data_IF_434983099806
#
_entry.id   IF_434983099806
#
_cell.length_a   1.000
_cell.length_b   1.000
_cell.length_c   1.000
_cell.angle_alpha   90.00
_cell.angle_beta   90.00
_cell.angle_gamma   90.00
#
_symmetry.space_group_name_H-M   'P 1'
#
loop_
_entity.id
_entity.type
_entity.pdbx_description
1 polymer ?
#
# COMPACT_ATOMS: atom_id res chain seq x y z
N UNK A 1 35.36 32.17 -27.42
CA UNK A 1 34.71 31.21 -28.61
C UNK A 1 33.43 31.04 -27.84
N UNK A 2 33.45 30.30 -26.83
CA UNK A 2 32.12 29.69 -26.13
C UNK A 2 31.48 30.74 -25.82
N UNK A 3 31.56 32.38 -25.26
CA UNK A 3 31.09 33.00 -24.32
C UNK A 3 30.23 33.90 -25.93
N UNK A 4 31.22 34.07 -27.22
CA UNK A 4 30.60 34.21 -28.28
C UNK A 4 29.24 33.69 -28.93
N UNK A 5 29.67 32.01 -29.28
CA UNK A 5 28.49 31.41 -29.43
C UNK A 5 26.96 31.21 -28.49
N UNK A 6 27.27 30.68 -27.40
CA UNK A 6 26.75 30.39 -26.03
C UNK A 6 25.75 31.88 -25.60
N UNK A 7 26.80 32.83 -25.58
CA UNK A 7 26.70 34.25 -24.67
C UNK A 7 27.14 33.86 -23.34
N UNK A 8 27.44 35.47 -22.98
CA UNK A 8 28.41 35.57 -21.70
C UNK A 8 27.14 35.78 -20.96
N UNK A 9 27.06 36.35 -19.57
CA UNK A 9 26.40 36.80 -18.89
C UNK A 9 27.33 38.13 -18.48
N UNK A 10 27.28 39.67 -18.76
CA UNK A 10 27.72 40.65 -18.76
C UNK A 10 27.29 41.16 -17.70
N UNK A 11 26.05 41.29 -16.93
CA UNK A 11 25.93 41.82 -16.25
C UNK A 11 23.80 41.47 -15.30
N UNK A 12 23.75 41.91 -14.69
CA UNK A 12 22.52 41.51 -13.81
C UNK A 12 21.58 43.07 -13.51
N UNK A 13 20.37 43.31 -14.61
CA UNK A 13 19.63 44.22 -13.93
C UNK A 13 18.50 43.69 -13.20
N UNK A 14 18.54 44.32 -11.88
CA UNK A 14 17.52 43.68 -10.89
C UNK A 14 15.96 44.64 -11.04
N UNK A 15 15.23 44.17 -11.15
CA UNK A 15 13.62 45.00 -11.55
C UNK A 15 12.91 44.53 -9.87
N UNK A 16 12.55 45.28 -8.99
CA UNK A 16 11.76 44.71 -7.62
C UNK A 16 12.52 43.73 -6.86
N UNK A 17 11.87 42.66 -6.86
CA UNK A 17 12.71 41.15 -6.23
C UNK A 17 12.80 40.60 -7.39
N UNK A 18 13.20 40.73 -8.49
CA UNK A 18 13.93 39.65 -10.00
C UNK A 18 15.23 39.96 -9.98
N UNK A 19 16.42 39.41 -9.91
CA UNK A 19 17.42 39.80 -10.84
C UNK A 19 17.41 38.88 -12.41
N UNK A 20 17.28 39.85 -13.37
CA UNK A 20 17.40 39.43 -15.12
C UNK A 20 18.86 39.16 -15.56
N UNK A 21 19.50 38.32 -16.16
CA UNK A 21 20.73 37.94 -16.46
C UNK A 21 20.33 39.21 -17.83
N UNK A 22 21.63 39.78 -18.29
CA UNK A 22 21.58 40.34 -20.07
C UNK A 22 23.37 39.74 -20.24
N UNK A 23 22.36 39.00 -20.97
CA UNK A 23 23.49 38.11 -21.81
C UNK A 23 23.89 38.81 -23.28
N UNK A 24 25.50 38.67 -22.97
CA UNK A 24 25.81 39.48 -24.71
C UNK A 24 26.18 37.74 -25.80
N UNK A 25 25.60 37.81 -26.93
CA UNK A 25 26.10 36.91 -27.74
C UNK A 25 26.36 37.62 -29.24
N UNK A 26 26.93 37.09 -29.77
CA UNK A 26 26.81 37.44 -31.79
C UNK A 26 25.58 36.87 -32.02
N UNK A 27 24.90 37.78 -33.12
CA UNK A 27 23.81 38.05 -33.51
C UNK A 27 23.28 36.42 -34.29
N UNK A 28 22.08 36.21 -34.40
CA UNK A 28 21.73 34.64 -34.51
C UNK A 28 22.23 34.63 -35.64
N UNK A 29 21.61 35.74 -36.69
CA UNK A 29 22.04 35.36 -38.40
C UNK A 29 23.28 34.86 -38.44
N UNK A 30 24.71 34.80 -38.00
CA UNK A 30 25.84 34.87 -37.92
C UNK A 30 26.37 33.22 -37.53
N UNK A 31 25.17 32.74 -36.86
CA UNK A 31 24.74 31.40 -36.17
C UNK A 31 24.36 30.05 -37.24
N UNK A 32 23.50 30.65 -38.58
CA UNK A 32 22.57 29.87 -39.25
C UNK A 32 23.44 29.05 -39.90
N UNK A 33 24.12 29.65 -40.65
CA UNK A 33 25.16 28.41 -41.43
C UNK A 33 26.86 28.43 -40.74
N UNK A 34 27.12 27.26 -40.95
CA UNK A 34 28.64 26.50 -40.91
C UNK A 34 29.23 27.73 -41.20
N UNK A 35 29.12 28.13 -43.14
CA UNK A 35 29.98 28.95 -43.63
C UNK A 35 30.15 30.12 -42.94
N UNK A 36 29.41 30.68 -42.32
CA UNK A 36 28.88 31.85 -41.13
C UNK A 36 29.42 31.53 -40.38
N UNK A 37 29.88 30.94 -39.22
CA UNK A 37 30.70 30.28 -38.33
C UNK A 37 32.19 30.39 -38.78
N UNK A 38 32.18 29.72 -39.76
CA UNK A 38 33.98 29.60 -40.69
C UNK A 38 34.90 31.00 -40.44
N UNK A 39 33.71 31.82 -40.84
CA UNK A 39 34.26 33.45 -40.79
C UNK A 39 34.01 34.02 -39.77
N UNK A 40 33.89 33.53 -38.47
CA UNK A 40 33.56 34.48 -37.51
C UNK A 40 35.16 34.80 -36.78
N UNK A 41 35.15 36.45 -36.74
CA UNK A 41 36.48 36.82 -36.26
C UNK A 41 36.37 36.55 -34.98
N UNK A 42 37.43 36.37 -34.55
CA UNK A 42 38.15 35.49 -32.98
C UNK A 42 38.69 36.58 -32.27
N UNK A 43 38.74 37.55 -33.03
CA UNK A 43 40.16 38.89 -32.69
C UNK A 43 39.89 40.33 -32.39
N UNK A 44 38.70 40.50 -31.78
CA UNK A 44 38.47 42.16 -31.71
C UNK A 44 38.88 42.61 -31.60
N UNK A 45 40.33 43.32 -32.30
CA UNK A 45 40.94 44.26 -31.27
C UNK A 45 42.63 44.43 -32.53
N UNK A 46 42.95 43.50 -33.28
CA UNK A 46 44.19 43.69 -34.19
C UNK A 46 43.67 43.98 -35.26
N UNK A 47 44.92 44.86 -36.16
CA UNK A 47 44.58 45.13 -36.99
C UNK A 47 44.33 44.23 -38.40
N UNK A 48 44.57 43.47 -38.06
CA UNK A 48 44.56 41.91 -39.18
C UNK A 48 43.00 41.03 -38.49
N UNK A 49 42.04 40.95 -38.86
CA UNK A 49 41.08 40.12 -38.69
C UNK A 49 41.24 38.88 -38.78
N UNK A 50 41.18 37.74 -37.92
CA UNK A 50 41.36 36.23 -38.14
C UNK A 50 40.03 35.55 -38.62
N UNK A 51 39.87 34.88 -39.34
CA UNK A 51 38.67 34.41 -39.32
C UNK A 51 38.38 32.61 -38.16
N UNK A 52 37.93 32.45 -38.09
CA UNK A 52 37.83 31.01 -37.47
C UNK A 52 38.49 29.62 -38.17
N UNK A 53 38.15 29.95 -39.37
CA UNK A 53 38.94 28.72 -40.93
C UNK A 53 40.22 28.62 -40.30
N UNK A 54 40.90 29.87 -40.12
CA UNK A 54 42.28 29.58 -40.01
C UNK A 54 43.24 29.30 -38.72
N UNK A 55 42.33 29.25 -37.87
CA UNK A 55 42.77 28.55 -36.29
C UNK A 55 41.75 27.01 -35.81
N UNK A 56 41.12 26.50 -36.54
CA UNK A 56 40.38 25.42 -36.21
C UNK A 56 39.52 24.98 -37.52
N UNK A 57 39.41 23.71 -37.73
CA UNK A 57 38.44 22.74 -38.13
C UNK A 57 36.90 22.71 -38.09
N UNK A 58 35.79 23.12 -38.83
CA UNK A 58 34.56 23.08 -38.23
C UNK A 58 34.25 22.33 -39.26
N UNK A 59 33.66 21.12 -38.77
CA UNK A 59 33.20 19.75 -39.35
C UNK A 59 31.82 19.75 -38.16
N UNK A 60 30.64 19.05 -38.91
CA UNK A 60 29.59 18.89 -38.84
C UNK A 60 29.77 17.14 -38.32
N UNK A 61 29.28 16.60 -36.98
CA UNK A 61 29.47 14.94 -36.41
C UNK A 61 27.79 14.86 -35.75
N UNK A 62 27.38 13.91 -35.67
CA UNK A 62 25.93 13.31 -35.37
C UNK A 62 27.29 13.30 -33.98
N UNK A 63 26.53 13.51 -32.93
CA UNK A 63 26.83 12.75 -31.54
C UNK A 63 25.44 12.72 -30.30
N UNK A 64 25.68 12.23 -29.42
CA UNK A 64 24.55 11.95 -28.83
C UNK A 64 23.91 13.39 -27.92
N UNK A 65 22.62 13.59 -28.34
CA UNK A 65 22.29 14.95 -27.88
C UNK A 65 22.07 14.92 -25.92
N UNK A 66 22.39 13.50 -25.39
CA UNK A 66 22.15 13.29 -23.92
C UNK A 66 23.28 12.41 -23.84
N UNK A 67 23.60 12.26 -22.81
CA UNK A 67 24.42 11.17 -22.38
C UNK A 67 24.03 10.99 -21.00
N UNK A 68 23.03 9.76 -21.04
CA UNK A 68 22.31 9.72 -19.83
C UNK A 68 23.51 8.53 -19.04
N UNK A 69 23.51 8.17 -17.85
CA UNK A 69 23.84 7.66 -17.21
C UNK A 69 22.75 6.87 -15.97
N UNK A 70 23.19 5.71 -15.30
CA UNK A 70 23.02 5.06 -14.38
C UNK A 70 24.00 4.11 -14.03
N UNK A 71 23.75 4.36 -12.17
CA UNK A 71 24.68 3.72 -11.87
C UNK A 71 26.07 3.95 -12.15
N UNK A 72 26.55 4.85 -12.94
CA UNK A 72 28.21 5.46 -13.71
C UNK A 72 27.99 4.86 -14.95
N UNK A 73 27.41 4.01 -15.73
CA UNK A 73 27.34 3.29 -16.39
C UNK A 73 26.63 3.81 -17.66
N UNK A 74 26.90 3.81 -18.97
CA UNK A 74 26.28 4.58 -19.72
C UNK A 74 24.52 3.75 -20.22
N UNK A 75 24.05 4.68 -20.58
CA UNK A 75 22.56 3.72 -20.37
C UNK A 75 21.92 4.17 -21.05
N UNK A 76 20.67 3.44 -22.19
CA UNK A 76 19.67 3.83 -22.81
C UNK A 76 18.54 3.34 -22.09
N UNK A 77 17.83 4.42 -22.23
CA UNK A 77 16.24 4.03 -21.03
C UNK A 77 15.35 3.99 -22.31
N UNK A 78 14.22 3.09 -22.41
CA UNK A 78 13.38 2.69 -23.07
C UNK A 78 12.18 2.65 -22.87
N UNK A 79 11.50 3.60 -23.11
CA UNK A 79 10.28 4.02 -21.79
C UNK A 79 9.27 3.24 -22.80
N UNK A 80 7.84 2.54 -22.07
CA UNK A 80 6.56 2.23 -22.89
C UNK A 80 5.81 2.64 -22.04
N UNK A 81 4.80 2.32 -22.46
CA UNK A 81 3.27 3.06 -21.77
C UNK A 81 2.41 1.21 -22.05
N UNK A 82 1.54 1.03 -20.92
CA UNK A 82 0.78 -0.26 -20.65
C UNK A 82 -0.74 0.18 -21.19
N UNK A 83 -1.50 -0.08 -22.05
CA UNK A 83 -3.11 -0.10 -21.99
C UNK A 83 -3.71 -1.17 -22.23
N UNK A 84 -5.00 -1.16 -21.42
CA UNK A 84 -5.85 -2.90 -21.59
C UNK A 84 -5.06 -3.98 -20.94
N UNK A 85 -3.83 -3.91 -20.83
CA UNK A 85 -3.82 -5.28 -20.00
C UNK A 85 -3.06 -5.06 -18.22
N UNK A 86 -2.86 -6.14 -18.06
CA UNK A 86 -2.01 -6.18 -16.24
C UNK A 86 -0.42 -5.98 -16.45
N UNK A 87 0.05 -4.91 -15.24
CA UNK A 87 1.13 -4.68 -15.61
C UNK A 87 2.24 -5.93 -15.67
N UNK A 88 1.48 -7.01 -14.48
CA UNK A 88 2.71 -8.36 -14.81
C UNK A 88 2.39 -9.47 -16.00
N UNK A 89 1.61 -9.62 -16.39
CA UNK A 89 1.48 -10.02 -18.17
C UNK A 89 2.25 -9.55 -18.91
N UNK A 90 2.16 -8.36 -18.91
CA UNK A 90 2.84 -7.72 -20.11
C UNK A 90 4.66 -8.27 -19.86
N UNK A 91 5.20 -7.38 -18.23
CA UNK A 91 5.99 -7.82 -17.99
C UNK A 91 6.77 -8.97 -17.89
N UNK A 92 6.08 -10.37 -18.04
CA UNK A 92 6.20 -11.54 -18.15
C UNK A 92 6.95 -11.53 -19.42
N UNK A 93 5.87 -10.71 -20.54
CA UNK A 93 6.19 -10.77 -21.93
C UNK A 93 7.07 -10.43 -22.44
N UNK A 94 7.38 -9.49 -21.77
CA UNK A 94 8.75 -8.37 -22.39
C UNK A 94 10.01 -9.26 -21.65
N UNK A 95 10.14 -9.89 -20.70
CA UNK A 95 11.13 -10.98 -20.05
C UNK A 95 11.20 -12.12 -20.44
N UNK A 96 10.62 -12.57 -21.42
CA UNK A 96 10.06 -13.93 -22.15
C UNK A 96 10.76 -13.44 -23.65
N UNK A 97 10.70 -12.58 -24.11
CA UNK A 97 11.72 -11.42 -25.18
C UNK A 97 13.03 -11.32 -25.22
N UNK A 98 12.90 -10.74 -23.78
CA UNK A 98 14.57 -10.28 -23.62
C UNK A 98 15.24 -11.72 -23.54
N UNK A 99 14.98 -12.65 -22.99
CA UNK A 99 15.85 -14.09 -22.86
C UNK A 99 15.90 -14.56 -24.04
N UNK A 100 14.87 -14.20 -25.43
CA UNK A 100 14.88 -14.74 -26.39
C UNK A 100 15.77 -13.98 -27.32
N UNK A 101 16.66 -12.62 -27.28
CA UNK A 101 17.53 -11.74 -27.81
C UNK A 101 18.92 -12.11 -26.99
N UNK A 102 19.94 -12.30 -28.29
CA UNK A 102 21.05 -12.85 -27.97
C UNK A 102 21.40 -11.20 -27.90
N UNK A 103 21.54 -11.17 -26.62
CA UNK A 103 22.41 -9.65 -26.63
C UNK A 103 24.08 -10.27 -26.57
N UNK A 104 24.80 -9.08 -27.00
CA UNK A 104 26.20 -8.97 -26.74
C UNK A 104 26.77 -8.78 -25.48
N UNK A 105 27.42 -9.17 -25.34
CA UNK A 105 28.41 -9.49 -23.41
C UNK A 105 28.27 -8.25 -22.85
N UNK A 106 28.70 -7.20 -23.76
CA UNK A 106 28.95 -6.25 -23.25
C UNK A 106 27.63 -4.97 -22.66
N UNK A 107 26.71 -5.80 -23.10
CA UNK A 107 25.59 -4.83 -22.65
C UNK A 107 24.58 -5.68 -21.51
N UNK A 108 24.25 -5.43 -20.28
CA UNK A 108 23.37 -5.93 -19.57
C UNK A 108 21.85 -4.87 -19.88
N UNK A 109 21.01 -5.40 -19.65
CA UNK A 109 19.40 -5.07 -19.42
C UNK A 109 19.17 -5.11 -18.15
N UNK A 110 18.00 -4.24 -17.64
CA UNK A 110 17.04 -4.40 -16.62
C UNK A 110 15.56 -3.68 -16.88
N UNK A 111 15.16 -4.89 -16.34
CA UNK A 111 13.49 -3.72 -16.32
C UNK A 111 13.50 -2.87 -15.39
N UNK A 112 13.31 -1.94 -15.50
CA UNK A 112 13.06 -0.57 -14.36
C UNK A 112 11.61 -0.30 -14.19
N UNK A 113 11.56 0.89 -13.19
CA UNK A 113 10.34 1.25 -12.64
C UNK A 113 9.44 0.59 -12.23
N UNK A 114 7.91 0.17 -12.36
CA UNK A 114 7.11 0.02 -11.63
C UNK A 114 7.54 -1.83 -11.34
N UNK A 115 7.24 -2.09 -12.44
CA UNK A 115 7.79 -3.40 -12.28
C UNK A 115 9.03 -3.77 -11.17
N UNK A 116 10.00 -3.18 -11.06
CA UNK A 116 10.79 -3.71 -10.66
C UNK A 116 11.01 -3.18 -9.01
N UNK A 117 9.71 -2.00 -8.24
CA UNK A 117 8.83 -1.39 -7.50
C UNK A 117 8.03 -2.66 -7.00
N UNK A 118 6.99 -3.66 -8.18
CA UNK A 118 5.92 -4.13 -7.53
C UNK A 118 7.16 -5.82 -7.18
N UNK A 119 7.90 -5.98 -8.04
CA UNK A 119 9.35 -7.28 -7.59
C UNK A 119 9.32 -7.63 -6.19
N UNK A 120 9.93 -6.24 -6.12
CA UNK A 120 10.10 -6.06 -4.44
C UNK A 120 9.53 -6.00 -3.57
N UNK A 121 8.59 -5.34 -3.71
CA UNK A 121 7.40 -5.34 -2.85
C UNK A 121 6.48 -7.02 -2.71
N UNK A 122 6.61 -7.24 -3.87
CA UNK A 122 5.82 -8.98 -3.99
C UNK A 122 6.50 -9.97 -3.20
N UNK A 123 8.10 -9.50 -3.60
CA UNK A 123 9.04 -10.43 -2.40
C UNK A 123 8.94 -10.26 -1.21
N UNK A 124 8.94 -9.01 -0.67
CA UNK A 124 9.25 -8.62 0.51
C UNK A 124 7.12 -9.30 1.48
N UNK A 125 5.80 -8.73 0.52
CA UNK A 125 4.85 -9.00 1.35
C UNK A 125 4.88 -10.55 1.27
N UNK A 126 5.38 -11.55 0.61
CA UNK A 126 5.76 -13.01 0.78
C UNK A 126 6.40 -13.48 1.78
N UNK A 127 7.90 -12.71 2.33
CA UNK A 127 8.34 -12.94 3.31
C UNK A 127 7.60 -12.58 4.75
N UNK A 128 6.81 -11.47 4.91
CA UNK A 128 6.15 -11.08 5.72
C UNK A 128 4.48 -12.18 5.60
N UNK A 129 4.54 -12.53 5.21
CA UNK A 129 3.16 -13.38 4.73
C UNK A 129 3.79 -15.16 5.54
N UNK A 130 4.64 -15.19 4.88
CA UNK A 130 4.97 -16.52 5.55
C UNK A 130 5.20 -16.28 6.88
N UNK A 131 6.08 -15.13 7.25
CA UNK A 131 6.48 -14.90 8.92
C UNK A 131 5.28 -15.15 9.89
N UNK A 132 4.22 -14.45 9.12
CA UNK A 132 2.95 -14.09 9.87
C UNK A 132 2.04 -15.22 9.90
N UNK A 133 2.39 -16.21 8.94
CA UNK A 133 1.94 -17.57 9.21
C UNK A 133 2.44 -18.51 9.80
N UNK A 134 4.05 -18.39 10.16
CA UNK A 134 4.57 -19.72 11.49
C UNK A 134 4.25 -18.64 12.19
N UNK A 135 3.98 -17.53 12.61
CA UNK A 135 3.84 -16.57 14.05
C UNK A 135 2.52 -17.28 14.49
N UNK A 136 1.83 -17.08 13.67
CA UNK A 136 0.11 -17.60 14.28
C UNK A 136 -0.02 -19.04 13.87
N UNK A 137 0.61 -19.94 13.64
CA UNK A 137 1.09 -21.31 13.92
C UNK A 137 1.57 -21.79 15.26
N UNK A 138 2.76 -20.65 15.62
CA UNK A 138 3.24 -21.09 16.92
C UNK A 138 2.42 -20.77 18.26
N UNK A 139 1.79 -19.33 17.96
CA UNK A 139 0.69 -19.27 18.61
C UNK A 139 -0.40 -20.02 19.08
N UNK A 140 -0.53 -20.52 17.82
CA UNK A 140 -2.06 -21.61 18.07
C UNK A 140 -1.46 -23.01 18.61
N UNK A 141 -0.58 -23.25 18.00
CA UNK A 141 -0.02 -24.41 18.99
C UNK A 141 0.58 -24.34 20.13
N UNK A 142 0.84 -23.66 20.49
CA UNK A 142 1.03 -23.14 21.76
C UNK A 142 -0.61 -23.03 22.83
N UNK A 143 -1.15 -22.73 22.20
CA UNK A 143 -2.45 -22.60 23.04
C UNK A 143 -3.29 -23.64 22.60
N UNK A 144 -3.45 -25.13 21.80
CA UNK A 144 -4.00 -25.79 22.03
C UNK A 144 -3.15 -26.96 22.13
N UNK A 145 -1.99 -26.70 22.82
CA UNK A 145 -1.16 -27.88 23.17
C UNK A 145 -0.85 -28.95 22.38
N UNK A 146 -0.93 -28.58 21.05
CA UNK A 146 -1.31 -29.78 19.87
C UNK A 146 -0.92 -29.34 18.72
N UNK A 147 0.05 -29.81 17.72
CA UNK A 147 0.40 -29.27 16.56
C UNK A 147 -0.29 -29.29 15.10
N UNK A 148 -1.65 -30.74 15.25
CA UNK A 148 -2.46 -30.97 14.62
C UNK A 148 -4.29 -30.34 14.22
N UNK A 149 -4.17 -29.61 15.52
CA UNK A 149 -5.23 -28.47 15.14
C UNK A 149 -4.85 -26.86 14.88
N UNK A 150 -4.14 -26.78 14.83
CA UNK A 150 -3.45 -25.86 14.42
C UNK A 150 -3.33 -25.21 12.30
N UNK A 151 -2.41 -26.47 12.52
CA UNK A 151 -2.20 -27.01 10.59
C UNK A 151 -4.35 -27.21 10.08
N UNK A 152 -5.00 -27.76 10.47
CA UNK A 152 -6.23 -27.72 10.36
C UNK A 152 -6.64 -26.30 9.68
N UNK A 153 -6.89 -25.54 10.71
CA UNK A 153 -7.21 -24.08 10.83
C UNK A 153 -6.36 -23.46 9.48
N UNK A 154 -4.96 -23.67 9.84
CA UNK A 154 -4.11 -22.87 8.83
C UNK A 154 -4.45 -23.54 7.04
N UNK A 155 -4.98 -24.14 7.17
CA UNK A 155 -6.04 -24.87 5.75
C UNK A 155 -6.91 -24.29 5.54
N UNK A 156 -7.58 -23.95 6.32
CA UNK A 156 -8.78 -23.31 6.02
C UNK A 156 -8.72 -21.61 5.51
N UNK A 157 -7.68 -21.02 5.50
CA UNK A 157 -7.42 -20.10 4.91
C UNK A 157 -7.27 -19.90 3.49
N UNK A 158 -6.59 -20.91 2.44
CA UNK A 158 -6.11 -20.84 1.32
C UNK A 158 -7.34 -21.24 1.22
N UNK A 159 -8.47 -22.20 1.41
CA UNK A 159 -9.53 -22.43 0.84
C UNK A 159 -10.93 -21.31 0.36
N UNK A 160 -10.60 -20.30 1.80
CA UNK A 160 -11.03 -19.08 1.97
C UNK A 160 -10.66 -18.52 0.76
N UNK A 161 -9.28 -17.80 0.48
CA UNK A 161 -8.63 -17.32 -0.64
C UNK A 161 -9.03 -17.36 -2.43
N UNK A 162 -9.01 -19.05 -2.53
CA UNK A 162 -9.55 -19.09 -3.26
C UNK A 162 -11.32 -19.16 -4.06
N UNK A 163 -12.02 -18.63 -2.69
CA UNK A 163 -13.19 -18.29 -3.20
C UNK A 163 -13.52 -16.95 -2.72
N UNK A 164 -12.72 -16.29 -2.39
CA UNK A 164 -12.53 -14.88 -3.00
C UNK A 164 -12.11 -14.33 -4.46
N UNK A 165 -10.87 -15.61 -5.00
CA UNK A 165 -10.34 -15.33 -5.85
C UNK A 165 -11.70 -15.28 -6.93
N UNK A 166 -12.47 -16.27 -7.01
CA UNK A 166 -13.23 -16.77 -7.85
C UNK A 166 -14.56 -15.50 -8.26
N UNK A 167 -15.08 -15.03 -6.78
CA UNK A 167 -15.71 -14.06 -6.83
C UNK A 167 -15.61 -12.77 -7.24
N UNK A 168 -14.10 -12.16 -6.97
CA UNK A 168 -13.67 -11.22 -7.87
C UNK A 168 -13.43 -10.77 -8.98
N UNK A 169 -12.70 -12.70 -9.67
CA UNK A 169 -12.63 -12.74 -11.27
C UNK A 169 -14.14 -13.11 -12.17
N UNK A 170 -15.44 -13.06 -11.09
CA UNK A 170 -16.58 -13.05 -11.78
C UNK A 170 -17.34 -11.91 -11.91
N UNK A 171 -17.18 -10.82 -10.95
CA UNK A 171 -16.66 -9.51 -10.80
C UNK A 171 -16.43 -8.73 -11.35
N UNK A 172 -15.24 -9.21 -12.03
CA UNK A 172 -14.57 -8.30 -12.67
C UNK A 172 -13.45 -7.49 -11.33
N UNK A 173 -14.13 -7.16 -10.48
CA UNK A 173 -13.28 -6.18 -9.40
C UNK A 173 -11.41 -6.45 -9.43
N UNK A 174 -10.80 -5.16 -9.62
CA UNK A 174 -9.07 -5.22 -9.52
C UNK A 174 -9.14 -5.08 -7.82
N UNK A 175 -8.19 -5.66 -8.04
CA UNK A 175 -7.54 -5.72 -6.41
C UNK A 175 -6.89 -4.43 -6.40
N UNK A 176 -7.37 -3.56 -5.26
CA UNK A 176 -7.33 -2.42 -4.15
C UNK A 176 -7.00 -2.70 -3.01
N UNK A 177 -6.77 -1.14 -2.40
CA UNK A 177 -6.42 -1.40 -1.16
C UNK A 177 -8.10 -1.76 0.05
N UNK A 178 -9.14 -1.35 -0.86
CA UNK A 178 -10.19 -1.89 -0.22
C UNK A 178 -10.56 -3.64 -0.15
N UNK A 179 -10.23 -3.87 -1.39
CA UNK A 179 -9.83 -5.77 -1.50
C UNK A 179 -9.45 -6.23 -0.26
N UNK A 180 -8.30 -5.63 -0.22
CA UNK A 180 -7.05 -6.35 1.13
C UNK A 180 -7.81 -5.91 2.31
N UNK A 181 -8.61 -4.75 2.82
CA UNK A 181 -9.38 -4.53 3.71
C UNK A 181 -10.33 -5.71 4.19
N UNK A 182 -11.12 -5.99 3.60
CA UNK A 182 -11.90 -6.80 2.94
C UNK A 182 -11.36 -8.25 3.43
N UNK A 183 -10.37 -8.88 2.81
CA UNK A 183 -9.86 -9.80 3.00
C UNK A 183 -9.10 -10.46 4.38
N UNK A 184 -8.63 -8.96 4.81
CA UNK A 184 -7.67 -9.52 6.23
C UNK A 184 -9.47 -9.47 7.36
N UNK A 185 -10.64 -8.92 7.16
CA UNK A 185 -11.79 -9.30 7.61
C UNK A 185 -12.29 -10.36 7.52
N UNK A 186 -12.62 -10.89 6.50
CA UNK A 186 -12.59 -12.17 6.08
C UNK A 186 -12.08 -13.48 7.03
N UNK A 187 -10.37 -13.27 6.47
CA UNK A 187 -9.54 -13.81 7.04
C UNK A 187 -9.91 -14.42 9.02
N UNK A 188 -10.06 -12.90 9.47
CA UNK A 188 -10.29 -13.05 11.22
C UNK A 188 -11.41 -13.88 10.89
N UNK A 189 -12.63 -13.63 10.48
CA UNK A 189 -14.29 -13.88 11.06
C UNK A 189 -13.86 -15.73 10.37
N UNK A 190 -13.13 -16.48 9.62
CA UNK A 190 -12.57 -17.58 9.19
C UNK A 190 -12.19 -18.07 10.08
N UNK A 191 -10.88 -17.74 10.29
CA UNK A 191 -9.91 -18.25 11.32
C UNK A 191 -10.97 -18.98 12.97
N UNK A 192 -11.38 -17.47 13.32
CA UNK A 192 -12.28 -17.68 14.45
C UNK A 192 -13.43 -18.67 14.38
N UNK A 193 -13.68 -18.57 13.81
CA UNK A 193 -15.13 -19.65 13.18
C UNK A 193 -14.51 -21.22 13.33
N UNK A 194 -13.30 -21.95 12.46
CA UNK A 194 -12.52 -22.59 12.75
C UNK A 194 -11.95 -22.91 13.73
N UNK A 195 -11.37 -21.83 14.91
CA UNK A 195 -10.97 -22.03 16.56
C UNK A 195 -11.93 -22.83 16.74
N UNK A 196 -13.13 -21.99 16.74
CA UNK A 196 -14.73 -22.13 17.55
C UNK A 196 -14.89 -23.99 17.14
N UNK A 197 -15.07 -24.26 16.12
CA UNK A 197 -15.35 -25.67 15.66
C UNK A 197 -14.47 -26.47 16.03
N UNK A 198 -12.77 -26.28 16.30
CA UNK A 198 -11.70 -27.32 16.52
C UNK A 198 -11.92 -27.28 17.99
N UNK A 199 -12.18 -26.39 18.63
CA UNK A 199 -12.00 -26.31 20.40
C UNK A 199 -13.22 -26.97 20.67
N UNK A 200 -14.52 -26.78 20.12
CA UNK A 200 -15.68 -27.99 20.27
C UNK A 200 -15.37 -29.16 20.22
N UNK A 201 -14.84 -29.38 19.50
CA UNK A 201 -14.96 -31.18 18.62
C UNK A 201 -13.49 -31.94 19.54
N UNK A 202 -12.56 -30.84 20.36
CA UNK A 202 -11.54 -31.11 20.96
C UNK A 202 -11.79 -31.44 22.48
N UNK A 203 -12.75 -30.54 22.96
CA UNK A 203 -13.47 -30.79 23.99
C UNK A 203 -13.81 -32.14 24.77
N UNK A 204 -13.54 -33.04 25.56
CA UNK A 204 -13.95 -34.29 25.88
C UNK A 204 -15.63 -34.40 26.39
N UNK A 205 -16.22 -35.43 25.94
CA UNK A 205 -17.58 -35.54 26.26
C UNK A 205 -18.16 -35.61 27.52
N UNK A 206 -16.92 -35.13 28.39
CA UNK A 206 -17.26 -36.36 29.85
C UNK A 206 -18.06 -35.13 30.65
N UNK A 207 -18.78 -33.82 30.07
CA UNK A 207 -19.48 -33.19 31.12
C UNK A 207 -20.62 -32.44 30.70
N UNK A 208 -21.29 -33.14 29.22
CA UNK A 208 -22.69 -33.13 28.80
C UNK A 208 -22.86 -34.29 29.02
N UNK A 209 -22.76 -35.85 29.54
CA UNK A 209 -23.90 -36.88 29.14
C UNK A 209 -24.15 -37.44 31.02
N UNK A 210 -22.78 -37.32 31.69
CA UNK A 210 -23.11 -37.87 33.30
C UNK A 210 -24.26 -37.08 34.05
N UNK A 211 -25.06 -36.26 34.04
CA UNK A 211 -26.12 -35.55 35.05
C UNK A 211 -27.57 -36.19 34.29
N UNK A 212 -27.78 -36.86 33.25
CA UNK A 212 -29.39 -37.41 33.17
C UNK A 212 -29.64 -38.74 33.10
N UNK A 213 -28.89 -39.26 34.66
CA UNK A 213 -29.39 -40.48 34.63
C UNK A 213 -29.14 -41.31 36.29
N UNK A 214 -29.61 -40.26 36.89
CA UNK A 214 -29.86 -41.04 38.15
C UNK A 214 -30.98 -40.19 39.41
N UNK A 215 -31.63 -39.71 38.60
CA UNK A 215 -32.71 -38.85 39.73
C UNK A 215 -33.93 -38.42 39.04
N UNK A 216 -34.63 -39.46 38.88
CA UNK A 216 -36.61 -39.04 38.73
C UNK A 216 -37.01 -40.22 38.44
N UNK A 217 -37.37 -41.53 39.63
CA UNK A 217 -38.55 -42.53 39.34
C UNK A 217 -39.37 -42.31 40.70
N UNK A 218 -40.03 -41.06 40.42
CA UNK A 218 -40.66 -41.11 41.78
C UNK A 218 -41.73 -40.15 41.39
N UNK A 219 -42.92 -40.53 40.89
CA UNK A 219 -44.55 -40.08 40.96
C UNK A 219 -44.69 -38.41 40.41
N UNK A 220 -44.80 -38.76 39.26
CA UNK A 220 -46.32 -37.70 38.71
C UNK A 220 -47.31 -38.92 38.15
N UNK A 221 -47.95 -39.41 39.15
CA UNK A 221 -49.78 -39.15 39.21
C UNK A 221 -50.23 -38.53 39.75
N UNK A 222 -51.21 -37.50 39.10
CA UNK A 222 -51.97 -37.04 40.16
C UNK A 222 -53.08 -36.87 39.28
N UNK A 223 -54.72 -37.65 39.93
CA UNK A 223 -55.75 -37.11 39.20
C UNK A 223 -56.65 -35.56 40.31
N UNK A 224 -57.49 -35.05 39.55
CA UNK A 224 -57.93 -33.76 40.10
C UNK A 224 -58.74 -33.78 41.29
N UNK A 225 -58.58 -32.37 41.59
CA UNK A 225 -60.21 -31.81 42.32
C UNK A 225 -60.48 -32.61 43.95
N UNK A 226 -60.30 -31.49 44.64
CA UNK A 226 -61.55 -30.96 45.72
C UNK A 226 -60.92 -30.52 47.15
N UNK A 227 -62.01 -29.63 47.41
CA UNK A 227 -62.02 -28.97 48.87
C UNK A 227 -61.20 -28.01 49.45
N UNK A 228 -61.78 -27.21 49.67
CA UNK A 228 -61.85 -26.26 51.13
C UNK A 228 -60.99 -26.15 52.33
N UNK A 229 -60.82 -24.64 52.61
CA UNK A 229 -60.25 -24.42 53.99
C UNK A 229 -59.35 -23.14 53.93
N UNK A 230 -59.90 -21.74 53.92
CA UNK A 230 -60.27 -21.01 55.19
C UNK A 230 -59.27 -20.96 56.28
N UNK A 231 -59.01 -19.44 56.81
CA UNK A 231 -58.10 -19.11 57.73
C UNK A 231 -56.87 -18.72 57.58
N UNK A 232 -56.28 -17.72 57.87
CA UNK A 232 -56.52 -16.22 58.51
C UNK A 232 -55.58 -15.79 59.11
N UNK A 233 -55.55 -14.38 59.07
CA UNK A 233 -55.09 -12.89 59.55
C UNK A 233 -54.03 -13.80 60.97
N UNK A 234 -52.66 -13.03 61.24
CA UNK A 234 -52.34 -12.28 62.31
C UNK A 234 -50.83 -11.32 62.03
N UNK A 235 -50.81 -10.33 61.87
CA UNK A 235 -50.11 -9.03 62.17
C UNK A 235 -48.56 -8.99 63.18
N UNK A 236 -47.90 -8.19 62.41
CA UNK A 236 -47.04 -6.90 63.04
C UNK A 236 -45.79 -6.91 63.11
N UNK A 237 -45.30 -5.77 63.19
CA UNK A 237 -44.20 -5.43 63.70
C UNK A 237 -42.90 -5.58 64.17
N UNK A 238 -41.98 -4.92 64.60
CA UNK A 238 -41.00 -3.63 64.22
C UNK A 238 -39.72 -3.43 65.06
N UNK A 239 -38.66 -3.83 64.11
CA UNK A 239 -37.81 -3.20 65.01
C UNK A 239 -36.59 -2.44 64.22
N UNK A 240 -35.60 -1.20 64.53
CA UNK A 240 -35.31 0.00 63.37
C UNK A 240 -33.52 -0.97 64.02
N UNK A 241 -32.89 0.07 64.30
CA UNK A 241 -31.98 0.05 62.89
C UNK A 241 -30.19 0.10 63.25
N UNK A 242 -29.28 0.53 62.07
CA UNK A 242 -27.86 1.36 62.69
C UNK A 242 -26.99 0.80 61.10
N UNK A 243 -27.13 2.02 60.46
CA UNK A 243 -25.59 2.89 60.44
C UNK A 243 -24.45 2.56 59.45
N UNK A 244 -23.96 2.86 58.27
CA UNK A 244 -23.52 4.68 58.87
C UNK A 244 -22.79 4.53 57.42
N UNK A 245 -22.69 5.48 57.16
CA UNK A 245 -21.55 6.29 56.05
C UNK A 245 -21.10 6.23 54.88
N UNK A 246 -21.10 6.91 54.22
CA UNK A 246 -20.04 7.76 52.84
C UNK A 246 -20.55 7.33 51.30
N UNK A 247 -20.88 8.24 50.64
CA UNK A 247 -20.12 9.70 50.53
C UNK A 247 -19.39 9.65 49.11
N UNK A 248 -19.79 10.04 47.93
CA UNK A 248 -19.05 10.75 46.84
C UNK A 248 -20.15 10.95 46.03
N UNK A 249 -20.41 12.16 45.94
CA UNK A 249 -21.35 12.84 44.76
C UNK A 249 -19.96 13.26 44.41
N UNK A 250 -19.30 13.31 42.59
CA UNK A 250 -19.87 14.91 42.40
C UNK A 250 -19.39 14.87 40.70
N UNK A 251 -20.89 15.41 40.12
CA UNK A 251 -20.64 16.21 38.30
C UNK A 251 -19.75 15.25 37.71
N UNK A 252 -19.74 15.31 36.35
CA UNK A 252 -20.57 16.62 35.15
C UNK A 252 -21.47 15.95 34.18
N UNK A 253 -22.79 16.54 34.37
CA UNK A 253 -22.87 16.50 32.79
C UNK A 253 -22.33 17.90 32.01
N UNK A 254 -22.53 17.91 30.80
CA UNK A 254 -23.24 18.61 29.94
C UNK A 254 -22.34 18.72 28.32
N UNK A 255 -23.22 18.76 27.27
CA UNK A 255 -23.49 18.36 25.76
C UNK A 255 -23.09 19.04 24.75
N UNK A 256 -23.21 18.23 23.46
CA UNK A 256 -23.50 18.51 21.78
C UNK A 256 -23.14 19.97 21.97
N UNK A 257 -22.55 20.50 20.96
CA UNK A 257 -22.80 21.07 20.00
C UNK A 257 -22.15 20.46 18.19
N UNK A 258 -23.73 20.76 17.39
CA UNK A 258 -23.12 20.82 16.27
C UNK A 258 -23.75 21.74 15.51
N UNK A 259 -22.35 22.20 14.26
CA UNK A 259 -22.88 23.63 12.88
C UNK A 259 -21.81 23.38 12.41
N UNK A 260 -21.67 22.89 10.98
CA UNK A 260 -22.67 23.32 10.24
C UNK A 260 -22.62 24.89 9.46
N UNK A 261 -21.60 24.88 8.50
CA UNK A 261 -21.77 25.73 7.37
C UNK A 261 -20.69 25.34 5.91
N UNK A 262 -21.39 25.51 5.29
CA UNK A 262 -20.42 25.39 3.60
C UNK A 262 -19.77 26.68 3.25
N UNK A 263 -18.76 26.34 2.15
CA UNK A 263 -18.83 27.11 0.96
C UNK A 263 -17.18 26.56 0.55
N UNK A 264 -17.57 26.36 -1.08
CA UNK A 264 -18.30 26.74 -2.58
C UNK A 264 -17.24 27.73 -3.00
N UNK A 265 -16.06 27.34 -3.93
CA UNK A 265 -15.69 28.39 -4.92
C UNK A 265 -14.58 27.56 -5.84
N UNK A 266 -15.04 26.98 -7.46
CA UNK A 266 -14.64 26.33 -8.83
C UNK A 266 -13.78 27.95 -8.90
N UNK A 267 -12.39 27.57 -9.48
CA UNK A 267 -12.47 28.10 -11.46
C UNK A 267 -11.07 27.56 -11.37
N UNK A 268 -11.21 27.08 -12.91
CA UNK A 268 -10.12 27.00 -13.41
C UNK A 268 -9.29 26.00 -13.00
#
# INVERSE_FOLDING_TARGET
>A
MRNKVRGDVATQFKQEDRRIDIRVKVRDIDKESIARLKRLNIHPGSRIPIPLESVADVQVQEGPSEIRRINQQRSAVIMANIVGRDLMSVSGDVYTVMQSLRMPSDFSYEIAGQNKEMEVSLGSLRLALLLAIFMVYIVMASQFESFLHPFVILFTVPLALIGVALVLYVLGIPLNVMVFLGLIMLAGIVVNNAIVLVDYISRPASRSGAAASHSDDQHHYRPGLAAHGVRNRQRRRDSHPHGNYRNRRTHQRHPVDSCGHPDGVRHF
#
